data_IF_899478213304
#
_entry.id   IF_899478213304
#
_cell.length_a   1.000
_cell.length_b   1.000
_cell.length_c   1.000
_cell.angle_alpha   90.00
_cell.angle_beta   90.00
_cell.angle_gamma   90.00
#
_symmetry.space_group_name_H-M   'P 1'
#
loop_
_entity.id
_entity.type
_entity.pdbx_description
1 polymer ?
#
# COMPACT_ATOMS: atom_id res chain seq x y z
N UNK A 1 -35.06 36.16 -72.93
CA UNK A 1 -33.84 36.04 -72.52
C UNK A 1 -33.33 35.97 -71.41
N UNK A 2 -32.83 34.84 -70.50
CA UNK A 2 -32.84 34.22 -69.22
C UNK A 2 -32.99 35.19 -67.77
N UNK A 3 -33.03 35.02 -66.64
CA UNK A 3 -32.76 33.74 -65.96
C UNK A 3 -33.83 33.37 -64.57
N UNK A 4 -34.16 32.46 -64.61
CA UNK A 4 -33.97 31.90 -63.34
C UNK A 4 -33.90 31.97 -61.82
N UNK A 5 -35.17 31.11 -61.92
CA UNK A 5 -35.76 30.51 -60.86
C UNK A 5 -35.13 30.02 -59.26
N UNK A 6 -35.71 29.90 -58.03
CA UNK A 6 -35.86 29.85 -57.01
C UNK A 6 -34.86 28.53 -56.92
N UNK A 7 -34.06 28.64 -55.72
CA UNK A 7 -33.78 27.38 -54.78
C UNK A 7 -32.84 27.53 -53.63
N UNK A 8 -33.41 28.10 -52.63
CA UNK A 8 -33.21 27.90 -51.15
C UNK A 8 -33.67 26.82 -50.67
N UNK A 9 -33.62 25.79 -51.44
CA UNK A 9 -33.79 24.55 -50.77
C UNK A 9 -33.23 24.00 -49.39
N UNK A 10 -33.75 24.52 -48.14
CA UNK A 10 -33.09 24.57 -47.02
C UNK A 10 -33.80 22.90 -47.10
N UNK A 11 -33.00 22.02 -47.66
CA UNK A 11 -33.44 20.15 -47.48
C UNK A 11 -33.33 19.94 -45.74
N UNK A 12 -34.63 20.10 -45.15
CA UNK A 12 -34.83 19.69 -43.92
C UNK A 12 -35.15 18.37 -44.35
N UNK A 13 -33.58 17.56 -43.97
CA UNK A 13 -33.35 16.26 -44.10
C UNK A 13 -34.09 15.64 -42.39
N UNK A 14 -35.06 15.19 -42.02
CA UNK A 14 -35.62 14.42 -41.24
C UNK A 14 -35.28 12.94 -41.59
N UNK A 15 -34.38 12.61 -40.12
CA UNK A 15 -34.28 11.39 -40.46
C UNK A 15 -35.61 10.34 -40.56
N UNK A 16 -35.25 9.41 -41.25
CA UNK A 16 -36.25 8.72 -41.49
C UNK A 16 -36.77 8.05 -39.77
N UNK A 17 -38.05 7.65 -39.19
CA UNK A 17 -38.10 7.31 -37.85
C UNK A 17 -37.33 5.43 -37.78
N UNK A 18 -36.90 5.02 -38.75
CA UNK A 18 -36.45 4.09 -38.57
C UNK A 18 -34.63 4.17 -38.43
N UNK A 19 -34.34 4.97 -39.15
CA UNK A 19 -32.66 5.45 -38.88
C UNK A 19 -32.83 6.19 -37.42
N UNK A 20 -33.39 7.18 -37.09
CA UNK A 20 -33.76 8.04 -36.30
C UNK A 20 -33.75 6.61 -34.81
N UNK A 21 -34.35 5.63 -34.92
CA UNK A 21 -34.09 4.57 -33.97
C UNK A 21 -33.17 3.81 -33.79
N UNK A 22 -32.43 3.58 -35.10
CA UNK A 22 -31.66 2.76 -34.98
C UNK A 22 -30.28 3.53 -34.45
N UNK A 23 -30.04 4.82 -35.16
CA UNK A 23 -28.75 5.32 -34.59
C UNK A 23 -28.76 5.75 -32.60
N UNK A 24 -30.37 6.15 -32.32
CA UNK A 24 -30.71 6.21 -31.02
C UNK A 24 -29.75 4.94 -30.22
N UNK A 25 -30.27 3.54 -30.48
CA UNK A 25 -30.07 2.77 -30.06
C UNK A 25 -28.60 1.96 -29.99
N UNK A 26 -27.69 2.02 -31.04
CA UNK A 26 -26.51 2.65 -31.00
C UNK A 26 -25.50 3.24 -29.78
N UNK A 27 -26.32 4.37 -30.19
CA UNK A 27 -25.77 5.31 -29.03
C UNK A 27 -25.85 5.20 -27.65
N UNK A 28 -27.34 4.65 -27.45
CA UNK A 28 -27.39 4.31 -26.08
C UNK A 28 -26.71 2.88 -25.44
N UNK A 29 -26.45 2.14 -26.34
CA UNK A 29 -25.88 0.51 -26.08
C UNK A 29 -24.37 1.07 -25.39
N UNK A 30 -23.79 2.05 -26.46
CA UNK A 30 -22.01 2.32 -26.36
C UNK A 30 -22.24 2.97 -24.73
N UNK A 31 -23.07 4.14 -24.23
CA UNK A 31 -23.18 4.80 -23.23
C UNK A 31 -23.20 3.70 -22.09
N UNK A 32 -24.12 2.81 -22.44
CA UNK A 32 -24.28 1.76 -21.03
C UNK A 32 -23.09 0.79 -21.11
N UNK A 33 -22.83 0.65 -22.09
CA UNK A 33 -21.20 -0.34 -21.82
C UNK A 33 -19.80 -0.03 -21.80
N UNK A 34 -19.79 1.65 -21.78
CA UNK A 34 -18.65 2.74 -21.25
C UNK A 34 -18.95 2.52 -20.06
N UNK A 35 -20.43 3.20 -19.30
CA UNK A 35 -20.50 3.07 -17.95
C UNK A 35 -20.77 2.11 -17.16
N UNK A 36 -20.87 1.00 -17.72
CA UNK A 36 -21.27 -0.41 -17.26
C UNK A 36 -19.07 -0.70 -17.28
N UNK A 37 -18.56 -0.52 -18.27
CA UNK A 37 -17.00 -1.21 -17.86
C UNK A 37 -16.47 0.17 -16.78
N UNK A 38 -16.76 1.37 -16.47
CA UNK A 38 -16.47 2.24 -15.47
C UNK A 38 -16.65 1.87 -14.12
N UNK A 39 -18.24 1.39 -13.82
CA UNK A 39 -18.65 1.28 -12.65
C UNK A 39 -18.04 -0.21 -12.29
N UNK A 40 -17.77 -1.38 -13.56
CA UNK A 40 -17.18 -2.70 -13.10
C UNK A 40 -15.62 -2.22 -12.53
N UNK A 41 -14.37 -1.15 -13.82
CA UNK A 41 -13.28 -0.92 -12.65
C UNK A 41 -13.45 -0.20 -12.11
N UNK A 42 -14.62 0.25 -11.04
CA UNK A 42 -14.37 0.46 -9.45
C UNK A 42 -14.34 -0.81 -8.68
N UNK A 43 -14.75 -2.03 -8.90
CA UNK A 43 -14.54 -3.28 -8.16
C UNK A 43 -13.20 -3.01 -7.82
N UNK A 44 -12.23 -2.86 -8.80
CA UNK A 44 -10.64 -3.18 -8.48
C UNK A 44 -9.89 -2.31 -7.30
N UNK A 45 -10.69 -0.65 -7.74
CA UNK A 45 -9.97 0.00 -6.71
C UNK A 45 -10.47 0.63 -5.63
N UNK A 46 -11.46 -0.38 -5.09
CA UNK A 46 -12.19 -0.29 -3.71
C UNK A 46 -11.10 -1.53 -3.05
N UNK A 47 -10.09 -1.70 -3.34
CA UNK A 47 -9.27 -2.73 -2.62
C UNK A 47 -8.70 -1.86 -0.84
N UNK A 48 -9.85 -1.86 -0.24
CA UNK A 48 -9.89 -1.71 1.34
C UNK A 48 -8.77 -0.37 1.33
N UNK A 49 -9.24 1.00 2.37
CA UNK A 49 -8.52 1.91 2.78
C UNK A 49 -7.46 1.22 3.26
N UNK A 50 -6.36 1.48 2.89
CA UNK A 50 -4.96 1.16 3.34
C UNK A 50 -5.60 2.06 4.70
N UNK A 51 -4.72 1.20 6.22
CA UNK A 51 -4.52 1.88 7.18
C UNK A 51 -3.98 3.15 7.27
N UNK A 52 -4.66 4.20 7.98
CA UNK A 52 -4.22 5.17 7.92
C UNK A 52 -3.13 5.62 9.19
N UNK A 53 -2.16 4.68 9.18
CA UNK A 53 -1.28 4.68 9.84
C UNK A 53 0.11 4.77 9.62
N UNK A 54 1.01 5.50 9.77
CA UNK A 54 2.26 6.09 9.44
C UNK A 54 3.17 5.71 10.49
N UNK A 55 4.65 5.22 10.33
CA UNK A 55 5.75 4.82 10.61
C UNK A 55 6.85 5.33 10.26
N UNK A 56 7.72 5.91 10.87
CA UNK A 56 9.64 5.85 10.50
C UNK A 56 10.22 4.95 10.45
N UNK A 57 11.45 5.00 10.24
CA UNK A 57 12.04 3.79 10.16
C UNK A 57 13.66 5.06 10.50
N UNK A 58 14.36 4.27 11.75
CA UNK A 58 15.51 5.17 11.64
C UNK A 58 16.54 3.51 11.88
N UNK A 59 17.77 3.84 11.01
CA UNK A 59 19.12 2.63 11.24
C UNK A 59 20.37 2.95 12.06
N UNK A 60 20.60 2.20 12.80
CA UNK A 60 21.44 2.53 13.50
C UNK A 60 22.84 1.50 12.82
N UNK A 61 23.58 2.00 12.30
CA UNK A 61 24.85 0.96 11.74
C UNK A 61 25.85 0.54 12.93
N UNK A 62 26.06 1.17 13.63
CA UNK A 62 26.89 1.45 14.58
C UNK A 62 26.58 0.66 16.25
N UNK A 63 25.22 0.89 16.00
CA UNK A 63 24.73 0.09 16.94
C UNK A 63 24.90 0.28 18.43
N UNK A 64 24.68 1.94 18.89
CA UNK A 64 25.10 2.35 20.21
C UNK A 64 24.03 2.25 20.93
N UNK A 65 24.51 1.87 22.39
CA UNK A 65 24.10 0.98 23.34
C UNK A 65 22.61 -0.11 23.06
N UNK A 66 23.29 -0.78 21.66
CA UNK A 66 22.51 -1.55 21.65
C UNK A 66 23.24 -3.14 22.36
N UNK A 67 22.69 -3.47 23.08
CA UNK A 67 23.18 -5.02 23.84
C UNK A 67 23.13 -6.45 23.33
N UNK A 68 23.25 -6.53 21.82
CA UNK A 68 23.24 -7.46 21.15
C UNK A 68 24.78 -7.43 20.25
N UNK A 69 25.48 -5.84 20.56
CA UNK A 69 26.72 -5.88 19.53
C UNK A 69 26.58 -5.45 18.33
N UNK A 70 25.43 -4.96 17.56
CA UNK A 70 25.24 -5.36 16.33
C UNK A 70 24.12 -3.99 16.06
N UNK A 71 24.19 -3.63 14.89
CA UNK A 71 23.06 -2.51 13.64
C UNK A 71 21.85 -2.63 14.25
N UNK A 72 21.40 -2.05 14.64
CA UNK A 72 19.39 -2.11 14.72
C UNK A 72 19.02 -1.54 13.78
N UNK A 73 17.09 -1.39 13.77
CA UNK A 73 16.94 -0.41 13.54
C UNK A 73 15.56 0.07 14.61
N UNK A 74 15.09 1.20 14.69
CA UNK A 74 13.93 1.84 15.45
C UNK A 74 12.73 1.76 14.24
N UNK A 75 11.74 1.17 14.69
CA UNK A 75 10.41 1.38 13.70
C UNK A 75 9.37 2.06 14.66
N UNK A 76 9.36 3.38 14.60
CA UNK A 76 8.77 4.63 15.20
C UNK A 76 7.37 4.54 14.56
N UNK A 77 6.12 4.52 15.83
CA UNK A 77 4.77 4.83 15.43
C UNK A 77 4.57 6.25 15.31
N UNK A 78 4.25 7.33 14.03
CA UNK A 78 4.23 8.73 14.24
C UNK A 78 2.75 9.37 13.84
N UNK A 79 1.66 8.34 13.42
CA UNK A 79 -0.06 9.04 13.14
C UNK A 79 -0.45 7.50 12.88
N UNK A 80 -1.69 8.12 13.72
CA UNK A 80 -2.85 6.33 13.90
C UNK A 80 -2.72 5.92 14.92
N UNK A 81 -4.02 4.72 14.93
CA UNK A 81 -3.54 3.66 15.90
C UNK A 81 -3.64 2.54 15.36
N UNK A 82 -3.27 1.41 15.49
CA UNK A 82 -4.31 -0.14 15.63
C UNK A 82 -4.10 -0.50 17.26
N UNK A 83 -5.62 -0.38 17.30
CA UNK A 83 -6.14 -1.30 18.67
C UNK A 83 -5.03 -2.58 19.32
N UNK A 84 -5.04 -3.03 18.17
CA UNK A 84 -4.49 -4.40 18.26
C UNK A 84 -3.06 -4.98 17.83
N UNK A 85 -2.10 -5.21 18.65
CA UNK A 85 -0.68 -5.18 18.18
C UNK A 85 -0.54 -6.50 17.61
N UNK A 86 -1.35 -7.53 17.77
CA UNK A 86 -1.00 -8.87 17.60
C UNK A 86 -1.17 -8.98 16.33
N UNK A 87 -1.97 -7.76 15.61
CA UNK A 87 -2.62 -7.72 14.04
C UNK A 87 -0.99 -7.87 12.94
N UNK A 88 -0.42 -6.67 13.76
CA UNK A 88 0.99 -5.98 13.49
C UNK A 88 2.13 -7.10 13.12
N UNK A 89 2.97 -6.97 11.89
CA UNK A 89 4.12 -8.12 11.99
C UNK A 89 5.20 -7.07 11.41
N UNK A 90 6.04 -7.84 12.21
CA UNK A 90 7.60 -7.32 11.15
C UNK A 90 8.41 -8.25 10.70
N UNK A 91 8.36 -8.47 9.74
CA UNK A 91 8.51 -9.83 8.59
C UNK A 91 9.83 -9.05 7.76
N UNK A 92 11.12 -10.01 7.94
CA UNK A 92 11.99 -9.89 6.92
C UNK A 92 12.25 -10.30 5.89
N UNK A 93 12.93 -10.38 4.75
CA UNK A 93 13.14 -10.71 3.40
C UNK A 93 13.06 -12.35 3.59
N UNK A 94 13.73 -13.64 4.49
CA UNK A 94 13.92 -14.28 4.93
C UNK A 94 11.99 -15.13 5.15
N UNK A 95 11.15 -14.00 5.39
CA UNK A 95 9.73 -14.36 5.64
C UNK A 95 9.74 -14.82 6.80
N UNK A 96 11.18 -14.26 8.35
CA UNK A 96 10.80 -14.61 9.61
C UNK A 96 9.51 -13.87 9.93
N UNK A 97 8.97 -13.18 10.59
CA UNK A 97 7.91 -12.41 11.07
C UNK A 97 7.87 -12.07 13.24
N UNK A 98 7.78 -11.36 13.69
CA UNK A 98 6.86 -11.03 14.93
C UNK A 98 5.94 -10.58 15.02
N UNK A 99 5.11 -10.37 16.14
CA UNK A 99 4.08 -9.68 16.10
C UNK A 99 4.75 -7.97 16.77
N UNK A 100 4.11 -7.02 16.66
CA UNK A 100 4.46 -6.24 17.25
C UNK A 100 4.69 -5.94 18.74
N UNK A 101 3.45 -6.52 19.16
CA UNK A 101 3.04 -6.62 20.73
C UNK A 101 4.40 -7.34 21.22
N UNK A 102 5.29 -8.40 20.71
CA UNK A 102 6.06 -9.62 21.42
C UNK A 102 7.76 -8.38 21.28
N UNK A 103 7.44 -7.45 20.27
CA UNK A 103 8.49 -6.69 20.31
C UNK A 103 9.09 -6.01 22.21
N UNK A 104 10.31 -6.35 22.46
CA UNK A 104 10.23 -5.49 23.70
C UNK A 104 9.71 -3.81 24.09
N UNK A 105 10.01 -3.45 23.18
CA UNK A 105 9.44 -1.72 22.93
C UNK A 105 8.12 -1.90 22.69
N UNK A 106 7.50 -2.80 21.90
CA UNK A 106 6.30 -2.95 20.94
C UNK A 106 5.33 -3.16 22.50
N UNK A 107 3.50 -2.46 22.24
CA UNK A 107 2.83 -2.83 22.92
C UNK A 107 1.38 -3.25 22.52
N UNK A 108 0.31 -4.38 23.37
CA UNK A 108 -0.45 -4.54 22.68
C UNK A 108 -1.17 -3.62 21.98
N UNK A 109 -0.88 -2.39 21.55
CA UNK A 109 -2.00 -1.59 20.77
C UNK A 109 -0.87 -0.55 20.16
N UNK A 110 -0.76 -0.44 18.75
CA UNK A 110 0.37 0.11 18.14
C UNK A 110 0.04 1.88 18.30
N UNK A 111 0.65 2.44 19.20
CA UNK A 111 0.47 4.10 19.68
C UNK A 111 0.56 3.95 20.69
N UNK A 112 1.15 4.84 21.39
CA UNK A 112 0.61 6.33 21.17
C UNK A 112 1.34 7.12 20.29
N UNK A 113 1.86 7.66 18.99
CA UNK A 113 2.90 8.19 18.66
C UNK A 113 4.18 8.31 19.43
N UNK A 114 5.22 7.96 18.76
CA UNK A 114 6.87 8.16 19.76
C UNK A 114 6.82 6.60 20.40
N UNK A 115 5.84 5.38 20.08
CA UNK A 115 6.35 4.20 20.52
C UNK A 115 7.07 3.72 19.35
N UNK A 116 8.42 2.74 19.74
CA UNK A 116 8.93 2.70 18.72
C UNK A 116 8.96 1.08 18.76
N UNK A 117 9.14 0.28 17.54
CA UNK A 117 9.79 -1.48 17.83
C UNK A 117 10.93 -0.98 17.33
N UNK A 118 12.27 -1.49 18.29
CA UNK A 118 13.83 -2.32 18.03
C UNK A 118 13.75 -3.20 17.77
N UNK A 119 14.46 -3.83 16.48
CA UNK A 119 14.88 -4.52 15.80
C UNK A 119 16.55 -4.57 15.15
N UNK A 120 16.99 -5.86 15.82
CA UNK A 120 18.35 -6.20 16.18
C UNK A 120 18.60 -7.56 15.77
N UNK A 121 17.21 -8.43 15.39
CA UNK A 121 17.69 -9.59 15.42
C UNK A 121 18.34 -10.76 16.67
N UNK A 122 17.96 -10.05 18.11
CA UNK A 122 18.27 -10.83 19.00
C UNK A 122 17.18 -10.88 20.54
N UNK A 123 17.32 -11.18 21.37
CA UNK A 123 16.13 -11.16 22.44
C UNK A 123 14.77 -11.17 21.88
N UNK A 124 13.90 -10.42 22.24
CA UNK A 124 12.56 -10.92 21.66
C UNK A 124 12.49 -11.02 19.99
N UNK A 125 12.77 -10.25 19.34
CA UNK A 125 12.84 -10.15 17.41
C UNK A 125 13.78 -11.56 17.60
N UNK A 126 14.75 -12.25 18.21
CA UNK A 126 15.39 -13.23 17.71
C UNK A 126 14.85 -14.09 16.33
N UNK A 127 13.77 -14.17 16.39
CA UNK A 127 13.04 -14.84 15.16
C UNK A 127 13.47 -14.58 14.01
N UNK A 128 13.39 -12.78 13.88
CA UNK A 128 14.13 -12.20 12.80
C UNK A 128 15.28 -12.26 12.06
N UNK A 129 16.19 -12.47 11.53
CA UNK A 129 17.40 -11.67 11.22
C UNK A 129 18.20 -10.79 11.40
N UNK A 130 19.17 -10.97 11.92
CA UNK A 130 20.13 -9.58 12.60
C UNK A 130 20.55 -9.12 11.38
N UNK A 131 21.00 -7.30 11.18
CA UNK A 131 21.49 -6.44 10.22
C UNK A 131 22.71 -6.72 9.94
N UNK A 132 23.07 -7.95 8.81
CA UNK A 132 24.37 -7.65 8.77
C UNK A 132 24.72 -7.64 7.15
N UNK A 133 24.15 -7.25 6.51
CA UNK A 133 24.74 -6.49 4.90
C UNK A 133 23.67 -5.63 4.53
N UNK A 134 24.01 -4.09 4.01
CA UNK A 134 23.33 -3.61 2.71
C UNK A 134 21.65 -4.49 2.35
N UNK A 135 20.84 -3.88 2.21
CA UNK A 135 19.68 -4.73 0.94
C UNK A 135 18.90 -5.43 1.58
N UNK A 136 19.62 -5.54 3.03
CA UNK A 136 17.95 -6.72 3.70
C UNK A 136 17.30 -5.69 3.52
N UNK A 137 15.86 -6.04 3.59
CA UNK A 137 14.64 -5.78 3.63
C UNK A 137 13.93 -6.26 5.45
N UNK A 138 13.33 -5.57 5.85
CA UNK A 138 12.00 -5.07 6.50
C UNK A 138 10.71 -4.60 6.71
N UNK A 139 10.35 -5.46 6.81
CA UNK A 139 8.58 -4.72 6.51
C UNK A 139 7.62 -5.08 7.72
N UNK A 140 7.13 -3.85 7.82
CA UNK A 140 5.48 -3.80 8.83
C UNK A 140 4.35 -4.36 7.94
N UNK A 141 3.95 -5.42 7.77
CA UNK A 141 2.42 -5.92 7.89
C UNK A 141 1.42 -5.88 8.54
N UNK A 142 0.46 -5.43 8.34
CA UNK A 142 -1.07 -5.59 8.79
C UNK A 142 -2.18 -7.07 8.57
N UNK A 143 -2.23 -8.11 9.38
CA UNK A 143 -3.03 -9.33 8.59
C UNK A 143 -3.96 -8.47 10.12
N UNK A 144 -5.41 -8.51 8.55
CA UNK A 144 -6.94 -8.43 9.16
C UNK A 144 -7.29 -10.06 9.24
N UNK A 145 -8.51 -9.59 10.25
CA UNK A 145 -9.46 -11.23 10.68
C UNK A 145 -9.90 -11.38 9.33
N UNK A 146 -9.92 -11.01 8.31
CA UNK A 146 -10.65 -11.06 6.86
C UNK A 146 -9.36 -12.25 6.42
N UNK A 147 -8.07 -11.95 6.46
CA UNK A 147 -7.14 -12.95 5.82
C UNK A 147 -6.45 -11.62 4.90
N UNK A 148 -7.03 -10.76 5.03
CA UNK A 148 -6.45 -9.98 4.12
C UNK A 148 -5.16 -9.16 4.74
N UNK A 149 -3.75 -9.11 4.25
CA UNK A 149 -2.84 -8.66 4.47
C UNK A 149 -2.36 -7.18 4.07
N UNK A 150 -1.50 -6.19 4.33
CA UNK A 150 -0.98 -4.85 3.73
C UNK A 150 0.41 -4.50 4.36
N UNK A 151 1.03 -4.43 3.37
CA UNK A 151 2.31 -3.78 3.57
C UNK A 151 2.20 -2.48 4.26
N UNK A 152 2.54 -1.98 5.34
CA UNK A 152 2.70 -0.72 5.93
C UNK A 152 3.86 -0.03 5.44
N UNK A 153 5.11 -0.97 6.08
CA UNK A 153 6.65 0.02 5.53
C UNK A 153 6.82 -1.36 4.59
N UNK A 154 8.18 -0.58 3.94
CA UNK A 154 9.07 -1.73 3.46
C UNK A 154 10.13 -0.71 3.72
N UNK A 155 11.48 -0.93 4.68
CA UNK A 155 12.97 -0.75 4.89
C UNK A 155 13.73 -1.65 3.82
N UNK A 156 14.72 -1.10 3.41
CA UNK A 156 16.01 -1.69 2.27
C UNK A 156 17.26 -0.74 3.61
N UNK A 157 17.85 -1.91 4.11
CA UNK A 157 19.33 -1.15 4.88
C UNK A 157 20.02 -0.76 3.62
N UNK A 158 19.99 1.08 3.89
CA UNK A 158 20.98 1.11 2.93
C UNK A 158 22.61 1.32 2.49
N UNK A 159 23.21 0.82 3.69
CA UNK A 159 24.58 0.67 4.14
C UNK A 159 24.74 -0.33 4.88
N UNK A 160 26.24 -0.99 4.53
CA UNK A 160 26.76 -2.16 5.49
C UNK A 160 26.97 -1.87 6.91
N UNK A 161 26.06 -2.65 7.53
CA UNK A 161 26.54 -2.43 8.86
C UNK A 161 28.12 -1.95 9.61
N UNK A 162 28.04 -1.03 10.04
CA UNK A 162 29.43 -0.71 10.58
C UNK A 162 29.72 -1.80 12.05
N UNK A 163 29.11 -2.24 12.94
CA UNK A 163 28.78 -2.99 13.97
C UNK A 163 27.95 -4.07 13.45
N UNK A 164 28.71 -5.36 13.63
CA UNK A 164 27.67 -6.75 13.75
C UNK A 164 27.91 -7.64 14.71
N UNK A 165 26.20 -8.32 14.75
CA UNK A 165 25.74 -8.98 15.83
C UNK A 165 26.96 -10.64 15.58
N UNK A 166 26.90 -10.82 16.60
CA UNK A 166 28.00 -12.29 16.57
C UNK A 166 26.95 -13.33 15.78
N UNK A 167 25.80 -13.31 15.05
CA UNK A 167 25.03 -13.98 14.40
C UNK A 167 24.83 -13.90 13.09
N UNK A 168 25.88 -12.67 12.62
CA UNK A 168 26.56 -12.54 11.63
C UNK A 168 27.52 -13.78 11.14
#
# INVERSE_FOLDING_TARGET
MPALSPTERRSNRGLSPVVGVSLLVVIVVLLAATVGAMVMGFEDVLTEPQPQVSFDVDYHPDGPGNGANGAYINITHEFGSIEDGSQVFVVDDAGNRIAWEDVWTGGETVGPAGEYAHIDGAGSDSALRPICEAGQHYRVVIEREGGSSSVLVDYEIPTEPTATNAAC
#
